data_IF_833624201475
#
_entry.id   IF_833624201475
#
_cell.length_a   1.000
_cell.length_b   1.000
_cell.length_c   1.000
_cell.angle_alpha   90.00
_cell.angle_beta   90.00
_cell.angle_gamma   90.00
#
_symmetry.space_group_name_H-M   'P 1'
#
loop_
_entity.id
_entity.type
_entity.pdbx_description
1 polymer ?
#
# COMPACT_ATOMS: atom_id res chain seq x y z
N UNK A 1 -14.49 -1.69 -4.44
CA UNK A 1 -13.77 -2.67 -4.61
C UNK A 1 -13.93 -3.45 -3.29
N UNK A 2 -13.83 -4.22 -2.83
CA UNK A 2 -13.53 -4.56 -1.22
C UNK A 2 -12.45 -4.35 -1.15
N UNK A 3 -11.78 -3.82 0.30
CA UNK A 3 -10.57 -3.98 1.04
C UNK A 3 -10.71 -4.97 1.86
N UNK A 4 -10.63 -6.08 1.48
CA UNK A 4 -10.86 -7.19 2.31
C UNK A 4 -9.08 -7.59 2.69
N UNK A 5 -9.02 -8.87 3.08
CA UNK A 5 -7.89 -9.66 3.88
C UNK A 5 -7.45 -9.65 2.84
N UNK A 6 -7.83 -9.78 1.46
CA UNK A 6 -6.95 -10.85 0.30
C UNK A 6 -6.51 -9.59 -0.50
N UNK A 7 -7.59 -8.20 -0.40
CA UNK A 7 -6.48 -7.36 -1.30
C UNK A 7 -5.48 -6.72 -0.19
N UNK A 8 -5.20 -6.73 0.93
CA UNK A 8 -4.09 -6.56 2.01
C UNK A 8 -3.12 -7.76 1.79
N UNK A 9 -3.17 -8.61 1.73
CA UNK A 9 -2.49 -10.18 1.54
C UNK A 9 -1.75 -9.63 0.16
N UNK A 10 -1.98 -9.39 -0.75
CA UNK A 10 -1.67 -9.20 -2.44
C UNK A 10 -1.00 -8.12 -2.32
N UNK A 11 -1.47 -7.13 -1.39
CA UNK A 11 -0.36 -5.94 -1.25
C UNK A 11 0.85 -6.51 -0.88
N UNK A 12 0.84 -6.67 -0.16
CA UNK A 12 1.71 -7.36 0.95
C UNK A 12 3.19 -8.31 0.12
N UNK A 13 2.15 -9.34 -0.52
CA UNK A 13 2.98 -10.21 -1.45
C UNK A 13 3.69 -9.55 -2.67
N UNK A 14 3.14 -8.77 -3.34
CA UNK A 14 3.63 -8.17 -4.57
C UNK A 14 4.60 -6.86 -3.62
N UNK A 15 4.97 -5.84 -2.98
CA UNK A 15 5.63 -5.31 -2.52
C UNK A 15 6.73 -6.13 -2.39
N UNK A 16 6.43 -7.02 -1.50
CA UNK A 16 8.33 -7.83 -1.12
C UNK A 16 8.12 -8.46 -2.83
N UNK A 17 7.93 -9.23 -3.85
CA UNK A 17 8.26 -9.10 -4.90
C UNK A 17 9.07 -8.03 -6.00
N UNK A 18 8.34 -7.09 -6.00
CA UNK A 18 8.57 -5.29 -6.30
C UNK A 18 10.09 -5.35 -5.64
N UNK A 19 10.19 -5.19 -3.92
CA UNK A 19 11.37 -5.03 -4.20
C UNK A 19 12.52 -5.87 -4.44
N UNK A 20 12.57 -6.93 -4.52
CA UNK A 20 13.44 -8.00 -4.85
C UNK A 20 13.80 -8.20 -6.41
N UNK A 21 12.82 -7.43 -7.34
CA UNK A 21 13.01 -7.86 -8.41
C UNK A 21 13.49 -6.07 -9.01
N UNK A 22 13.28 -5.33 -8.31
CA UNK A 22 14.15 -3.69 -7.92
C UNK A 22 15.62 -3.64 -7.39
N UNK A 23 16.36 -5.25 -7.01
CA UNK A 23 17.14 -5.87 -6.44
C UNK A 23 17.56 -4.76 -4.86
N UNK A 24 16.41 -4.74 -4.32
CA UNK A 24 16.33 -4.03 -3.09
C UNK A 24 16.41 -5.22 -1.80
N UNK A 25 17.99 -5.31 -1.25
CA UNK A 25 18.28 -6.61 -0.64
C UNK A 25 18.56 -5.89 0.49
N UNK A 26 17.87 -4.68 1.48
CA UNK A 26 18.04 -4.13 2.55
C UNK A 26 16.68 -3.98 3.56
N UNK A 27 15.76 -4.12 2.20
CA UNK A 27 14.23 -4.33 2.93
C UNK A 27 13.97 -6.01 3.65
N UNK A 28 13.47 -6.24 4.64
CA UNK A 28 13.12 -7.72 4.92
C UNK A 28 11.97 -7.69 4.58
N UNK A 29 11.65 -9.16 4.37
CA UNK A 29 10.11 -9.92 4.13
C UNK A 29 8.76 -9.27 4.92
N UNK A 30 10.05 -9.15 6.40
CA UNK A 30 8.54 -9.05 7.49
C UNK A 30 7.84 -6.89 7.49
N UNK A 31 9.44 -6.18 6.94
CA UNK A 31 8.90 -4.66 6.41
C UNK A 31 7.86 -4.85 5.86
N UNK A 32 7.92 -5.36 4.51
CA UNK A 32 7.28 -5.37 3.28
C UNK A 32 5.54 -5.67 4.05
N UNK A 33 5.68 -7.14 4.58
CA UNK A 33 4.83 -7.90 4.88
C UNK A 33 3.59 -6.38 5.97
N UNK A 34 4.33 -6.16 6.43
CA UNK A 34 4.13 -5.41 7.83
C UNK A 34 3.55 -3.75 7.14
N UNK A 35 4.19 -3.99 6.26
CA UNK A 35 3.70 -2.46 5.72
C UNK A 35 2.07 -2.72 4.55
N UNK A 36 2.29 -3.70 4.04
CA UNK A 36 1.50 -4.28 2.80
C UNK A 36 0.33 -4.40 3.87
N UNK A 37 -0.16 -5.22 4.91
CA UNK A 37 -1.15 -5.67 5.90
C UNK A 37 -1.86 -4.43 6.61
N UNK A 38 -0.74 -3.15 7.17
CA UNK A 38 -1.53 -2.27 7.69
C UNK A 38 -1.80 -0.77 6.62
N UNK A 39 -1.36 -0.86 5.36
CA UNK A 39 -1.48 0.25 4.74
C UNK A 39 -2.88 0.98 4.47
N UNK A 40 -3.47 0.16 4.57
CA UNK A 40 -4.99 0.58 4.65
C UNK A 40 -5.91 0.43 6.00
N UNK A 41 -5.37 0.32 7.45
CA UNK A 41 -6.43 0.08 8.55
C UNK A 41 -6.98 1.53 8.62
N UNK A 42 -6.25 2.68 8.38
CA UNK A 42 -6.96 3.79 8.49
C UNK A 42 -8.76 3.98 7.83
N UNK A 43 -8.57 2.92 6.50
CA UNK A 43 -9.68 2.85 5.72
C UNK A 43 -11.50 3.44 6.46
N UNK A 44 -11.40 2.73 7.61
CA UNK A 44 -13.11 2.82 8.67
C UNK A 44 -12.95 4.77 9.06
N UNK A 45 -12.10 4.99 9.14
CA UNK A 45 -11.91 6.45 9.49
C UNK A 45 -12.17 7.56 8.16
N UNK A 46 -11.87 6.96 6.55
CA UNK A 46 -12.71 7.82 5.79
C UNK A 46 -13.63 7.77 5.30
N UNK A 47 -14.58 6.55 6.14
CA UNK A 47 -15.61 6.49 5.70
C UNK A 47 -16.49 6.93 6.58
N UNK A 48 -16.43 6.91 7.86
CA UNK A 48 -17.15 7.83 9.11
C UNK A 48 -16.54 8.76 9.16
N UNK A 49 -15.81 9.54 9.47
CA UNK A 49 -15.05 10.78 10.02
C UNK A 49 -14.49 11.42 8.58
N UNK A 50 -14.33 11.00 7.14
CA UNK A 50 -13.88 11.91 5.68
C UNK A 50 -12.32 11.83 6.26
N UNK A 51 -11.73 11.36 6.99
CA UNK A 51 -10.36 11.29 7.35
C UNK A 51 -8.96 10.92 6.46
N UNK A 52 -8.30 11.18 6.11
CA UNK A 52 -7.35 11.13 4.98
C UNK A 52 -7.11 9.22 5.45
N UNK A 53 -7.14 8.27 5.41
CA UNK A 53 -7.14 6.96 5.68
C UNK A 53 -5.39 6.75 5.78
N UNK A 54 -4.40 7.39 4.98
CA UNK A 54 -3.03 7.12 4.67
C UNK A 54 -3.11 7.69 6.01
N UNK A 55 -3.09 8.87 6.59
CA UNK A 55 -2.78 9.48 7.88
C UNK A 55 -3.20 8.92 9.03
N UNK A 56 -4.27 8.49 9.18
CA UNK A 56 -5.06 7.97 10.30
C UNK A 56 -4.07 6.61 10.19
N UNK A 57 -3.95 5.94 9.35
CA UNK A 57 -3.28 4.59 9.29
C UNK A 57 -1.37 4.78 9.83
N UNK A 58 -1.13 5.78 9.48
CA UNK A 58 -0.19 5.92 10.59
C UNK A 58 -0.13 5.89 11.96
N UNK A 59 -1.28 6.85 12.46
CA UNK A 59 -1.32 6.48 13.82
C UNK A 59 -1.97 5.36 14.59
N UNK A 60 -2.30 4.33 13.76
CA UNK A 60 -3.29 3.31 13.96
C UNK A 60 -2.25 1.99 13.79
N UNK A 61 -1.05 2.23 12.88
CA UNK A 61 -0.26 1.31 12.54
C UNK A 61 0.70 1.27 13.76
N UNK A 62 1.41 2.52 14.54
CA UNK A 62 2.39 2.98 15.29
C UNK A 62 2.72 1.65 16.63
N UNK A 63 1.65 1.48 17.22
CA UNK A 63 0.94 0.77 18.08
C UNK A 63 1.15 -0.63 18.03
N UNK A 64 0.74 -0.84 17.25
CA UNK A 64 0.65 -2.44 16.50
C UNK A 64 1.56 -2.75 16.28
N UNK A 65 2.63 -2.02 15.52
CA UNK A 65 4.23 -2.25 15.05
C UNK A 65 4.94 -2.74 16.25
N UNK A 66 4.89 -1.52 17.60
CA UNK A 66 5.15 -1.81 18.70
C UNK A 66 4.94 -3.03 18.88
N UNK A 67 3.86 -3.30 19.55
CA UNK A 67 3.40 -4.11 20.11
C UNK A 67 3.65 -5.95 19.53
N UNK A 68 3.71 -5.53 18.31
CA UNK A 68 5.09 -6.48 17.38
C UNK A 68 6.37 -6.88 17.12
N UNK A 69 7.24 -6.17 18.02
CA UNK A 69 8.11 -5.81 18.36
C UNK A 69 9.26 -5.30 17.40
N UNK A 70 8.92 -4.33 16.58
CA UNK A 70 9.34 -3.81 15.63
C UNK A 70 10.46 -2.28 16.30
N UNK A 71 11.46 -1.94 15.41
CA UNK A 71 12.18 -1.28 16.37
C UNK A 71 11.84 -0.20 16.03
N UNK A 72 12.31 1.44 16.54
CA UNK A 72 12.20 2.68 16.00
C UNK A 72 12.35 2.70 14.64
N UNK A 73 13.14 2.57 14.06
CA UNK A 73 13.80 2.85 13.18
C UNK A 73 12.93 2.03 11.55
N UNK A 74 12.52 0.81 11.83
CA UNK A 74 11.70 0.05 11.41
C UNK A 74 10.25 0.33 11.04
N UNK A 75 9.54 0.70 12.76
CA UNK A 75 8.19 1.98 12.32
C UNK A 75 8.68 3.04 12.09
N UNK A 76 9.15 3.82 12.09
CA UNK A 76 9.69 4.68 11.27
C UNK A 76 9.13 4.42 9.60
N UNK A 77 10.14 3.67 8.90
CA UNK A 77 9.79 3.35 7.80
C UNK A 77 8.55 2.86 7.42
N UNK A 78 8.13 1.86 7.77
CA UNK A 78 6.75 1.46 7.84
C UNK A 78 5.44 2.65 7.77
N UNK A 79 5.18 3.41 8.42
CA UNK A 79 4.76 4.33 8.84
C UNK A 79 5.21 5.71 7.96
N UNK A 80 6.13 6.10 7.29
CA UNK A 80 6.57 6.32 6.30
C UNK A 80 5.96 6.03 5.01
N UNK A 81 6.14 4.48 4.90
CA UNK A 81 5.67 4.37 3.64
C UNK A 81 3.70 3.93 3.56
N UNK A 82 3.03 3.93 4.57
CA UNK A 82 1.94 3.96 4.89
C UNK A 82 1.46 4.91 4.29
N UNK A 83 1.70 6.61 5.25
CA UNK A 83 1.32 7.77 5.31
C UNK A 83 1.57 7.87 3.20
N UNK A 84 2.21 7.84 2.64
CA UNK A 84 2.87 8.10 1.18
C UNK A 84 2.14 6.66 0.19
N UNK A 85 1.23 6.23 0.59
CA UNK A 85 0.76 4.59 -0.45
C UNK A 85 -0.22 5.71 -1.65
N UNK A 86 -0.58 6.86 -1.30
CA UNK A 86 -1.58 7.60 -2.20
C UNK A 86 -1.02 8.49 -3.45
N UNK A 87 0.13 9.30 -2.69
CA UNK A 87 0.46 10.26 -2.95
C UNK A 87 1.19 10.50 -3.75
N UNK A 88 1.40 9.51 -5.38
CA UNK A 88 2.30 9.68 -5.90
C UNK A 88 1.99 10.42 -7.48
N UNK A 89 0.70 10.81 -7.44
CA UNK A 89 0.47 11.59 -8.94
C UNK A 89 1.22 13.18 -8.99
N UNK A 90 1.98 13.41 -8.47
CA UNK A 90 2.86 15.12 -8.48
C UNK A 90 3.83 13.48 -9.29
N UNK A 91 4.11 14.81 -10.96
CA UNK A 91 5.27 14.13 -11.92
C UNK A 91 6.46 14.84 -11.36
N UNK A 92 7.28 14.12 -11.16
CA UNK A 92 9.28 14.36 -9.97
C UNK A 92 9.17 13.57 -8.98
N UNK A 93 8.03 13.21 -7.88
CA UNK A 93 8.32 12.37 -6.70
C UNK A 93 8.64 10.98 -7.08
N UNK A 94 8.44 10.15 -7.99
CA UNK A 94 8.08 9.20 -7.83
C UNK A 94 10.04 8.27 -7.21
N UNK A 95 11.14 8.83 -7.94
CA UNK A 95 12.17 8.71 -8.01
C UNK A 95 12.92 9.18 -6.52
N UNK A 96 12.24 9.67 -6.00
CA UNK A 96 12.91 10.40 -4.43
C UNK A 96 12.08 9.88 -3.63
N UNK A 97 11.01 9.14 -3.77
CA UNK A 97 10.77 7.66 -2.27
C UNK A 97 11.46 6.70 -1.93
N UNK A 98 11.37 6.49 -0.57
CA UNK A 98 12.00 5.52 -0.22
C UNK A 98 11.72 4.30 -1.25
N UNK A 99 12.67 3.03 -1.46
CA UNK A 99 11.91 1.68 -2.15
C UNK A 99 10.60 1.44 -1.58
N UNK A 100 10.28 1.13 0.02
CA UNK A 100 9.40 0.31 0.17
C UNK A 100 8.10 1.37 -0.05
N UNK A 101 7.95 2.61 0.11
CA UNK A 101 7.11 3.21 -0.46
C UNK A 101 6.79 3.51 -1.56
N UNK A 102 7.51 3.04 -2.53
CA UNK A 102 7.34 2.85 -3.74
C UNK A 102 6.94 1.89 -4.53
N UNK A 103 7.16 0.51 -3.71
CA UNK A 103 7.15 -0.63 -3.74
C UNK A 103 5.43 -1.13 -3.44
N UNK A 104 5.67 -0.65 -2.03
CA UNK A 104 3.87 -0.29 -1.52
C UNK A 104 2.47 0.26 -2.05
N UNK A 105 3.12 1.34 -2.59
CA UNK A 105 2.32 1.88 -4.19
C UNK A 105 2.19 1.15 -5.16
N UNK A 106 2.92 0.69 -5.47
CA UNK A 106 2.72 -0.20 -6.93
C UNK A 106 1.73 -1.14 -6.73
N UNK A 107 2.10 -2.14 -5.43
CA UNK A 107 1.29 -2.69 -5.20
C UNK A 107 -0.34 -2.70 -4.69
N UNK A 108 -0.55 -1.82 -3.96
CA UNK A 108 -1.61 -1.52 -4.05
C UNK A 108 -2.50 -1.05 -5.63
N UNK A 109 -1.73 -0.51 -5.90
CA UNK A 109 -2.43 -0.62 -8.02
C UNK A 109 -2.71 -1.85 -8.52
N UNK A 110 -1.36 -2.48 -8.24
CA UNK A 110 -0.90 -3.89 -9.19
C UNK A 110 -1.98 -5.14 -8.28
N UNK A 111 -2.62 -4.88 -7.20
CA UNK A 111 -2.95 -5.66 -6.48
C UNK A 111 -4.48 -6.12 -7.17
N UNK A 112 -5.09 -4.87 -7.72
CA UNK A 112 -6.23 -4.88 -8.27
C UNK A 112 -6.65 -5.34 -9.53
N UNK A 113 -7.16 -6.36 -9.65
CA UNK A 113 -8.25 -7.64 -10.83
C UNK A 113 -8.54 -6.75 -11.22
N UNK A 114 -9.00 -5.38 -12.26
CA UNK A 114 -9.97 -4.49 -12.21
C UNK A 114 -11.12 -4.93 -12.85
N UNK A 115 -10.19 -5.86 -14.41
CA UNK A 115 -10.82 -6.71 -15.47
C UNK A 115 -11.86 -7.76 -14.94
N UNK A 116 -11.98 -7.72 -13.84
CA UNK A 116 -12.76 -8.63 -13.50
C UNK A 116 -13.38 -8.11 -12.16
N UNK A 117 -13.90 -7.08 -11.88
CA UNK A 117 -14.35 -6.53 -10.63
C UNK A 117 -15.99 -6.05 -10.82
N UNK A 118 -16.89 -6.54 -10.42
CA UNK A 118 -18.44 -6.69 -10.25
C UNK A 118 -18.58 -4.98 -10.48
N UNK A 119 -17.88 -4.56 -9.36
CA UNK A 119 -17.82 -2.75 -9.31
C UNK A 119 -17.15 -1.48 -10.30
N UNK A 120 -16.91 -2.17 -11.96
CA UNK A 120 -16.22 -1.25 -12.75
C UNK A 120 -16.58 -0.61 -13.44
N UNK A 121 -18.07 -0.52 -13.67
CA UNK A 121 -18.91 0.21 -13.95
C UNK A 121 -19.17 1.59 -13.25
N UNK A 122 -19.30 1.77 -12.27
CA UNK A 122 -19.06 2.70 -11.30
C UNK A 122 -17.67 2.74 -10.50
N UNK A 123 -16.82 2.32 -11.26
CA UNK A 123 -15.87 2.62 -10.52
C UNK A 123 -15.02 4.07 -11.10
N UNK A 124 -15.17 5.09 -9.99
CA UNK A 124 -14.71 6.27 -9.76
C UNK A 124 -13.02 6.09 -10.05
N UNK A 125 -12.21 5.47 -9.77
CA UNK A 125 -10.38 4.93 -9.94
C UNK A 125 -10.52 4.15 -11.63
N UNK A 126 -11.23 3.86 -11.97
CA UNK A 126 -11.05 2.72 -12.85
C UNK A 126 -10.14 3.08 -14.19
N UNK A 127 -10.43 4.45 -14.61
CA UNK A 127 -9.58 4.91 -15.86
C UNK A 127 -8.03 5.51 -15.68
N UNK A 128 -7.80 5.09 -13.86
CA UNK A 128 -6.27 5.57 -13.43
C UNK A 128 -5.57 4.04 -13.24
N UNK A 129 -6.32 3.10 -13.10
CA UNK A 129 -6.50 1.44 -12.29
C UNK A 129 -4.79 0.99 -13.62
N UNK A 130 -4.38 0.26 -13.61
CA UNK A 130 -3.45 -0.35 -14.42
C UNK A 130 -3.97 -1.33 -14.93
N UNK A 131 -4.17 -1.84 -13.92
CA UNK A 131 -5.25 -3.46 -15.03
C UNK A 131 -7.00 -3.53 -15.16
N UNK A 132 -6.94 -2.40 -15.04
CA UNK A 132 -8.90 -2.04 -15.97
C UNK A 132 -8.67 -2.83 -17.06
N UNK A 133 -8.16 -3.32 -18.35
CA UNK A 133 -8.19 -3.99 -19.25
C UNK A 133 -7.65 -5.42 -19.52
N UNK A 134 -6.46 -5.75 -19.05
CA UNK A 134 -6.21 -6.99 -18.74
C UNK A 134 -5.27 -6.73 -17.76
N UNK A 135 -4.55 -7.98 -17.41
CA UNK A 135 -3.01 -7.64 -16.52
C UNK A 135 -2.17 -7.57 -17.43
N UNK A 136 -1.00 -6.80 -16.01
CA UNK A 136 -0.29 -6.03 -16.97
C UNK A 136 1.22 -6.53 -16.66
N UNK A 137 1.53 -7.83 -15.52
CA UNK A 137 2.52 -8.82 -15.72
C UNK A 137 1.96 -9.95 -15.95
#
# INVERSE_FOLDING_TARGET
CPHDFDHLLAVARLTYLLLIEQGERTISKELAYAAGLLHDIGRWQEYTENIDHALAGVELACPILEHSGFKPVEIKLISTAISQHRHIDRPGDKNNLHPLSRALYNADLFSRLCFKCSARESCRKYTHLPQGKKLCY
#
